data_IF_348406968326
#
_entry.id   IF_348406968326
#
_cell.length_a   1.000
_cell.length_b   1.000
_cell.length_c   1.000
_cell.angle_alpha   90.00
_cell.angle_beta   90.00
_cell.angle_gamma   90.00
#
_symmetry.space_group_name_H-M   'P 1'
#
loop_
_entity.id
_entity.type
_entity.pdbx_description
1 polymer ?
#
# COMPACT_ATOMS: atom_id res chain seq x y z
N UNK A 1 14.32 10.57 -17.65
CA UNK A 1 13.21 11.32 -18.02
C UNK A 1 12.22 10.63 -16.87
N UNK A 2 11.57 11.47 -16.30
CA UNK A 2 10.63 10.68 -15.32
C UNK A 2 8.87 10.28 -15.56
N UNK A 3 8.62 9.62 -15.52
CA UNK A 3 6.70 8.90 -16.13
C UNK A 3 6.05 10.39 -15.39
N UNK A 4 5.19 10.55 -16.27
CA UNK A 4 3.79 10.85 -16.05
C UNK A 4 2.85 10.28 -15.56
N UNK A 5 1.85 10.25 -14.12
CA UNK A 5 1.51 9.77 -13.38
C UNK A 5 0.19 10.72 -12.97
N UNK A 6 -1.36 10.00 -12.93
CA UNK A 6 -2.43 10.65 -12.85
C UNK A 6 -2.55 10.99 -11.38
N UNK A 7 -3.66 11.44 -11.07
CA UNK A 7 -4.02 11.71 -10.24
C UNK A 7 -4.67 9.98 -9.04
N UNK A 8 -5.04 9.50 -10.30
CA UNK A 8 -5.65 8.16 -10.25
C UNK A 8 -4.69 7.08 -10.72
N UNK A 9 -5.06 5.58 -10.60
CA UNK A 9 -4.20 4.59 -11.35
C UNK A 9 -4.51 3.08 -10.77
N UNK A 10 -4.44 2.17 -11.53
CA UNK A 10 -4.43 0.93 -11.07
C UNK A 10 -3.56 -0.02 -11.02
N UNK A 11 -3.01 -0.65 -9.96
CA UNK A 11 -2.00 -1.51 -9.93
C UNK A 11 -2.22 -2.94 -9.86
N UNK A 12 -0.90 -3.71 -9.90
CA UNK A 12 -1.01 -4.92 -9.20
C UNK A 12 0.30 -5.22 -7.48
N UNK A 13 -0.37 -6.18 -7.07
CA UNK A 13 0.83 -6.29 -5.80
C UNK A 13 0.52 -8.06 -5.85
N UNK A 14 1.48 -8.37 -6.60
CA UNK A 14 1.78 -10.05 -6.90
C UNK A 14 1.67 -10.82 -5.72
N UNK A 15 2.40 -10.74 -4.46
CA UNK A 15 2.52 -11.18 -3.41
C UNK A 15 1.18 -11.15 -2.29
N UNK A 16 0.53 -10.11 -2.96
CA UNK A 16 -1.04 -9.92 -2.44
C UNK A 16 -2.34 -11.08 -3.33
N UNK A 17 -1.94 -11.48 -4.30
CA UNK A 17 -2.56 -11.69 -5.00
C UNK A 17 -3.72 -10.46 -5.47
N UNK A 18 -2.96 -9.42 -5.71
CA UNK A 18 -4.16 -7.99 -6.22
C UNK A 18 -3.66 -7.66 -7.50
N UNK A 19 -4.82 -7.34 -8.36
CA UNK A 19 -4.82 -7.26 -9.71
C UNK A 19 -5.98 -5.99 -9.68
N UNK A 20 -4.96 -5.43 -10.47
CA UNK A 20 -6.21 -3.96 -11.11
C UNK A 20 -6.33 -3.17 -9.98
N UNK A 21 -6.17 -3.04 -8.94
CA UNK A 21 -6.66 -2.60 -7.52
C UNK A 21 -6.73 -1.20 -7.43
N UNK A 22 -7.46 -0.29 -7.75
CA UNK A 22 -7.45 1.21 -7.54
C UNK A 22 -6.41 1.87 -6.37
N UNK A 23 -5.36 2.73 -6.90
CA UNK A 23 -4.63 3.14 -5.92
C UNK A 23 -4.58 5.48 -6.30
N UNK A 24 -4.76 5.57 -5.48
CA UNK A 24 -4.37 7.12 -5.14
C UNK A 24 -3.43 7.66 -5.09
N UNK A 25 -2.74 8.52 -6.05
CA UNK A 25 -1.76 9.19 -5.83
C UNK A 25 -1.81 10.39 -4.89
N UNK A 26 -0.72 10.39 -3.90
CA UNK A 26 -0.82 11.60 -2.56
C UNK A 26 0.22 12.04 -2.11
N UNK A 27 0.65 13.20 -2.97
CA UNK A 27 1.79 13.83 -2.94
C UNK A 27 1.98 14.53 -0.91
N UNK A 28 0.77 14.81 -0.25
CA UNK A 28 0.39 14.95 1.07
C UNK A 28 0.96 13.35 1.69
N UNK A 29 1.09 12.51 1.43
CA UNK A 29 1.71 11.27 2.12
C UNK A 29 2.95 11.47 1.77
N UNK A 30 3.88 10.58 3.25
CA UNK A 30 5.39 10.38 2.97
C UNK A 30 5.13 9.16 2.24
N UNK A 31 4.64 8.18 3.51
CA UNK A 31 4.97 6.86 3.07
C UNK A 31 3.53 6.23 2.10
N UNK A 32 3.67 5.21 1.58
CA UNK A 32 2.57 4.57 0.99
C UNK A 32 1.66 3.74 1.70
N UNK A 33 0.11 3.46 1.58
CA UNK A 33 -0.17 3.15 2.68
C UNK A 33 -1.28 2.22 1.97
N UNK A 34 -1.71 0.91 2.85
CA UNK A 34 -2.53 0.02 2.53
C UNK A 34 -3.35 0.17 3.31
N UNK A 35 -4.96 -0.65 3.29
CA UNK A 35 -5.86 -0.77 3.71
C UNK A 35 -5.70 -2.18 4.55
N UNK A 36 -6.01 -2.33 5.83
CA UNK A 36 -5.72 -3.85 6.36
C UNK A 36 -5.96 -4.15 7.93
N UNK A 37 -6.69 -5.36 8.09
CA UNK A 37 -7.38 -5.56 9.68
C UNK A 37 -6.53 -6.97 10.20
N UNK A 38 -7.11 -6.88 11.45
CA UNK A 38 -6.07 -7.78 12.03
C UNK A 38 -4.56 -8.18 11.79
N UNK A 39 -3.84 -6.87 11.89
CA UNK A 39 -2.47 -6.70 12.46
C UNK A 39 -1.86 -7.09 14.00
N UNK A 40 -1.26 -8.22 13.28
CA UNK A 40 -0.40 -8.97 14.99
C UNK A 40 1.03 -9.03 14.71
N UNK A 41 2.22 -8.22 15.49
CA UNK A 41 3.04 -9.60 15.73
C UNK A 41 3.04 -10.68 16.11
N UNK A 42 3.84 -11.92 15.72
CA UNK A 42 4.00 -13.10 16.01
C UNK A 42 5.57 -13.39 16.78
N UNK A 43 5.49 -13.86 17.37
CA UNK A 43 6.95 -14.51 17.52
C UNK A 43 6.46 -16.54 17.40
N UNK A 44 7.34 -16.92 16.30
CA UNK A 44 7.79 -18.26 16.23
C UNK A 44 8.86 -18.88 16.11
N UNK A 45 9.41 -19.70 16.80
CA UNK A 45 11.10 -20.23 16.82
C UNK A 45 12.04 -19.02 17.08
N UNK A 46 11.79 -17.88 17.70
CA UNK A 46 12.62 -17.01 17.60
C UNK A 46 12.49 -16.11 16.96
N UNK A 47 11.70 -15.76 15.70
CA UNK A 47 11.99 -15.01 14.55
C UNK A 47 10.46 -14.03 14.77
N UNK A 48 10.56 -12.83 14.73
CA UNK A 48 9.47 -12.01 15.14
C UNK A 48 8.82 -12.11 13.31
N UNK A 49 7.04 -12.35 12.93
CA UNK A 49 6.84 -12.32 11.69
C UNK A 49 5.22 -11.40 11.54
N UNK A 50 5.17 -10.54 11.61
CA UNK A 50 3.96 -9.83 11.25
C UNK A 50 2.86 -10.15 10.56
N UNK A 51 1.86 -10.63 10.99
CA UNK A 51 0.59 -11.38 10.15
C UNK A 51 -0.74 -10.09 10.12
N UNK A 52 -1.17 -9.85 9.29
CA UNK A 52 -2.39 -9.32 8.88
C UNK A 52 -3.19 -9.71 7.42
N UNK A 53 -4.32 -9.12 7.32
CA UNK A 53 -5.72 -9.23 6.58
C UNK A 53 -5.79 -8.34 5.71
N UNK A 54 -5.51 -8.19 4.47
CA UNK A 54 -5.83 -7.09 3.54
C UNK A 54 -7.46 -6.80 2.86
N UNK A 55 -7.45 -5.24 3.31
CA UNK A 55 -8.91 -4.73 3.02
C UNK A 55 -9.96 -5.50 3.89
N UNK A 56 -11.57 -4.83 3.52
CA UNK A 56 -12.58 -5.38 4.53
C UNK A 56 -13.49 -6.38 3.75
N UNK A 57 -14.27 -7.12 3.90
CA UNK A 57 -14.99 -7.93 3.56
C UNK A 57 -16.13 -7.68 2.41
N UNK A 58 -16.18 -6.62 2.38
CA UNK A 58 -17.16 -5.45 1.82
C UNK A 58 -16.38 -5.35 0.27
N UNK A 59 -14.75 -5.21 0.29
CA UNK A 59 -14.16 -4.56 -0.93
C UNK A 59 -14.27 -5.85 -1.63
N UNK A 60 -14.25 -5.56 -3.02
CA UNK A 60 -14.43 -6.77 -4.17
C UNK A 60 -13.15 -7.51 -4.19
N UNK A 61 -12.12 -6.89 -3.74
CA UNK A 61 -10.95 -7.58 -4.08
C UNK A 61 -10.53 -8.25 -2.58
N UNK A 62 -10.89 -8.04 -1.55
CA UNK A 62 -10.93 -8.82 -0.30
C UNK A 62 -10.90 -10.52 -0.70
N UNK A 63 -10.14 -11.65 -0.09
CA UNK A 63 -10.15 -12.58 -0.30
C UNK A 63 -9.89 -13.63 0.92
N UNK A 64 -10.11 -12.72 1.90
CA UNK A 64 -10.14 -13.53 3.28
C UNK A 64 -8.76 -14.24 3.59
N UNK A 65 -7.87 -14.00 3.15
CA UNK A 65 -6.02 -14.63 3.26
C UNK A 65 -5.39 -13.62 4.42
N UNK A 66 -4.95 -14.45 5.08
CA UNK A 66 -3.96 -14.01 6.22
C UNK A 66 -2.11 -13.81 5.57
N UNK A 67 -2.04 -12.79 5.50
CA UNK A 67 -0.89 -12.32 4.80
C UNK A 67 0.19 -12.28 6.26
N UNK A 68 1.77 -12.58 5.68
CA UNK A 68 2.88 -12.80 6.79
C UNK A 68 3.91 -11.86 6.05
N UNK A 69 4.75 -11.06 6.39
CA UNK A 69 5.88 -10.49 6.57
C UNK A 69 6.82 -10.63 7.16
N UNK A 70 7.86 -10.99 7.06
CA UNK A 70 9.54 -10.99 7.91
C UNK A 70 10.14 -9.52 7.67
N UNK A 71 9.60 -9.11 6.45
CA UNK A 71 10.36 -7.94 5.96
C UNK A 71 9.61 -6.50 6.41
N UNK A 72 9.20 -6.13 8.00
CA UNK A 72 8.88 -5.25 8.26
C UNK A 72 9.69 -4.44 9.37
N UNK A 73 8.83 -3.00 9.79
CA UNK A 73 9.67 -1.99 10.83
C UNK A 73 8.17 -2.19 11.89
N UNK A 74 8.67 -1.25 12.97
CA UNK A 74 7.59 -0.89 13.65
C UNK A 74 7.92 0.71 14.50
N UNK A 75 7.31 1.39 14.66
CA UNK A 75 7.45 2.57 15.51
C UNK A 75 6.16 2.64 16.48
N UNK A 76 6.44 3.03 17.78
CA UNK A 76 5.24 3.55 18.58
C UNK A 76 5.07 4.86 18.18
N UNK A 77 3.76 5.41 17.85
CA UNK A 77 3.46 6.56 17.55
C UNK A 77 2.45 6.96 18.53
N UNK A 78 2.30 8.12 19.23
CA UNK A 78 1.44 8.38 20.69
C UNK A 78 0.65 9.69 19.56
N UNK A 79 -0.84 8.84 20.03
CA UNK A 79 -2.18 9.63 19.41
C UNK A 79 -2.57 10.93 19.97
N UNK A 80 -2.97 11.83 19.78
CA UNK A 80 -2.98 13.10 20.78
C UNK A 80 -4.24 12.82 21.77
N UNK A 81 -4.55 11.73 21.86
CA UNK A 81 -5.52 10.86 22.97
C UNK A 81 -4.76 10.69 24.20
N UNK A 82 -3.54 10.80 23.85
CA UNK A 82 -2.61 9.57 25.02
C UNK A 82 -2.09 8.23 24.44
N UNK A 83 -2.73 7.78 23.79
CA UNK A 83 -2.68 6.11 23.31
C UNK A 83 -1.73 5.88 22.38
N UNK A 84 -0.82 5.23 22.88
CA UNK A 84 0.69 4.85 22.07
C UNK A 84 -0.10 3.44 21.18
N UNK A 85 -0.14 3.81 20.11
CA UNK A 85 -0.21 2.76 18.68
C UNK A 85 0.90 2.55 18.08
N UNK A 86 1.27 1.02 17.79
CA UNK A 86 2.39 0.72 17.07
C UNK A 86 2.34 0.45 15.65
N UNK A 87 2.67 1.14 14.65
CA UNK A 87 2.56 1.71 13.10
C UNK A 87 3.41 0.29 12.66
N UNK A 88 2.95 -0.68 11.69
CA UNK A 88 3.76 -1.49 10.53
C UNK A 88 4.01 -0.65 9.74
N UNK A 89 5.09 -1.08 9.39
CA UNK A 89 5.84 -1.08 7.60
C UNK A 89 5.90 -2.19 6.56
N UNK A 90 5.71 -2.29 5.92
CA UNK A 90 6.24 -3.92 5.09
C UNK A 90 6.59 -3.45 3.93
N UNK A 91 7.58 -3.94 3.63
CA UNK A 91 8.45 -3.89 1.78
C UNK A 91 7.72 -5.13 1.40
N UNK A 92 7.58 -4.51 0.01
CA UNK A 92 6.81 -5.50 -1.01
C UNK A 92 6.88 -4.89 -2.32
N UNK A 93 6.56 -5.63 -3.76
CA UNK A 93 6.88 -5.08 -4.88
C UNK A 93 5.14 -4.71 -5.61
N UNK A 94 5.67 -3.76 -6.02
CA UNK A 94 4.12 -3.23 -7.07
C UNK A 94 4.37 -3.30 -8.54
N UNK A 95 3.24 -3.74 -9.39
CA UNK A 95 3.42 -3.36 -10.82
C UNK A 95 2.69 -2.22 -10.98
N UNK A 96 3.64 -1.72 -11.78
CA UNK A 96 2.98 -0.28 -12.20
C UNK A 96 3.82 0.23 -13.20
N UNK A 97 2.64 0.90 -14.92
CA UNK A 97 3.44 0.90 -16.15
C UNK A 97 4.64 0.11 -16.82
N UNK A 98 4.28 -0.96 -16.84
CA UNK A 98 4.55 -2.32 -17.20
C UNK A 98 5.87 -2.81 -16.23
N UNK A 99 5.89 -2.33 -14.75
CA UNK A 99 7.21 -2.51 -14.41
C UNK A 99 7.02 -3.00 -12.87
N UNK A 100 7.81 -3.56 -12.40
CA UNK A 100 7.93 -3.98 -11.42
C UNK A 100 8.75 -2.84 -10.01
N UNK A 101 8.56 -2.53 -9.25
CA UNK A 101 9.20 -1.50 -8.27
C UNK A 101 9.05 -2.14 -6.60
N UNK A 102 10.02 -1.92 -6.09
CA UNK A 102 9.98 -1.78 -4.60
C UNK A 102 9.27 -1.22 -4.26
N UNK A 103 8.51 -1.15 -3.27
CA UNK A 103 7.58 0.12 -1.81
C UNK A 103 7.36 -0.75 -0.92
N UNK A 104 7.40 0.56 -0.04
CA UNK A 104 7.24 0.35 1.48
C UNK A 104 5.80 0.69 1.55
N UNK A 105 4.89 0.16 2.03
CA UNK A 105 3.81 0.09 3.09
C UNK A 105 3.22 0.05 4.00
N UNK A 106 2.81 1.48 4.87
CA UNK A 106 2.45 1.24 6.32
C UNK A 106 1.07 0.44 6.32
N UNK A 107 0.75 -0.24 6.93
CA UNK A 107 -0.24 -1.11 7.10
C UNK A 107 -1.25 -0.05 8.41
N UNK A 108 -2.17 0.24 7.46
CA UNK A 108 -3.61 1.06 8.76
C UNK A 108 -4.89 0.25 8.59
N UNK A 109 -5.32 0.22 9.75
CA UNK A 109 -6.83 0.03 10.01
C UNK A 109 -7.81 1.44 9.75
N UNK A 110 -8.42 1.62 8.42
CA UNK A 110 -9.04 3.07 8.45
C UNK A 110 -10.16 2.34 7.91
N UNK A 111 -11.15 2.78 8.82
CA UNK A 111 -12.66 3.16 8.36
C UNK A 111 -13.00 3.82 6.80
N UNK A 112 -13.75 3.91 6.40
CA UNK A 112 -14.79 4.54 5.23
C UNK A 112 -13.77 4.96 4.25
N UNK A 113 -12.54 4.25 3.99
CA UNK A 113 -11.87 4.60 2.88
C UNK A 113 -12.31 4.64 1.31
N UNK A 114 -12.63 5.64 0.95
CA UNK A 114 -12.68 5.57 -0.96
C UNK A 114 -12.16 4.46 -1.93
N UNK A 115 -9.98 4.93 -1.15
CA UNK A 115 -9.23 4.22 -1.76
C UNK A 115 -8.45 3.07 -0.98
N UNK A 116 -8.57 1.80 -1.41
CA UNK A 116 -7.83 0.94 -0.72
C UNK A 116 -5.85 0.96 -0.58
N UNK A 117 -5.63 1.66 -1.02
CA UNK A 117 -4.35 2.23 -1.32
C UNK A 117 -3.92 3.90 -1.49
N UNK A 118 -2.97 4.34 -0.85
CA UNK A 118 -2.35 5.31 -1.16
C UNK A 118 -0.95 5.27 -1.58
N UNK A 119 -0.61 5.87 -2.74
CA UNK A 119 1.07 6.12 -3.47
C UNK A 119 1.91 7.42 -2.39
N UNK A 120 2.66 7.09 -1.72
CA UNK A 120 3.17 8.21 -1.14
C UNK A 120 4.48 8.78 -1.75
N UNK A 121 5.18 10.06 -1.53
CA UNK A 121 6.22 10.53 -1.95
C UNK A 121 7.29 9.96 -2.06
N UNK A 122 7.35 8.86 -1.09
CA UNK A 122 8.63 8.04 -1.40
C UNK A 122 8.71 6.99 -2.11
N UNK A 123 7.49 6.59 -2.38
CA UNK A 123 7.43 5.40 -3.85
C UNK A 123 7.53 6.45 -5.09
N UNK A 124 6.70 7.98 -4.84
CA UNK A 124 6.75 8.81 -6.36
C UNK A 124 7.78 9.52 -6.46
N UNK A 125 8.62 9.56 -5.90
CA UNK A 125 9.63 10.83 -5.74
C UNK A 125 11.16 10.21 -6.88
N UNK A 126 11.51 10.99 -7.68
CA UNK A 126 12.38 10.09 -8.49
C UNK A 126 11.59 9.42 -9.76
N UNK A 127 10.94 9.53 -9.75
CA UNK A 127 10.09 8.53 -10.44
C UNK A 127 8.91 9.13 -11.58
N UNK A 128 8.06 9.78 -10.80
CA UNK A 128 7.14 10.50 -11.50
C UNK A 128 6.80 11.71 -11.53
N UNK A 129 6.10 12.42 -11.93
CA UNK A 129 5.54 13.72 -12.05
C UNK A 129 4.14 13.29 -12.07
N UNK A 130 3.41 14.23 -11.52
CA UNK A 130 1.92 13.95 -11.22
C UNK A 130 1.25 15.11 -11.97
N UNK A 131 0.18 14.32 -12.62
CA UNK A 131 -0.82 15.40 -13.43
C UNK A 131 -1.94 14.99 -12.93
N UNK A 132 -2.54 16.18 -12.23
CA UNK A 132 -4.06 16.25 -11.63
C UNK A 132 -5.43 16.12 -12.58
N UNK A 133 -4.89 16.29 -14.04
CA UNK A 133 -5.69 16.49 -15.02
C UNK A 133 -5.83 14.97 -15.41
N UNK A 134 -4.87 13.39 -15.53
CA UNK A 134 -5.09 12.43 -16.10
C UNK A 134 -5.42 11.38 -14.55
N UNK A 135 -6.32 10.65 -15.28
CA UNK A 135 -5.98 9.03 -14.28
C UNK A 135 -5.94 8.08 -15.26
N UNK A 136 -5.70 6.73 -14.69
CA UNK A 136 -5.05 5.85 -15.06
C UNK A 136 -4.04 5.29 -16.58
N UNK A 137 -3.31 6.24 -16.23
CA UNK A 137 -2.14 6.36 -17.46
C UNK A 137 -1.78 5.22 -17.42
N UNK A 138 -1.11 4.43 -16.07
CA UNK A 138 -0.31 3.35 -15.99
C UNK A 138 -1.63 2.24 -16.72
N UNK A 139 -2.78 2.15 -16.06
CA UNK A 139 -3.70 0.75 -16.36
C UNK A 139 -3.62 0.92 -18.31
N UNK A 140 -3.94 2.42 -18.78
CA UNK A 140 -4.22 2.26 -20.39
C UNK A 140 -2.72 1.58 -21.38
N UNK A 141 -1.91 1.62 -20.38
CA UNK A 141 -0.62 1.02 -20.94
C UNK A 141 -0.38 -0.45 -21.23
N UNK A 142 -1.01 -1.15 -20.23
CA UNK A 142 -1.39 -2.20 -19.66
C UNK A 142 -1.84 -3.22 -20.45
N UNK A 143 -3.17 -2.38 -21.04
CA UNK A 143 -3.59 -2.80 -22.14
C UNK A 143 -3.89 -2.12 -23.65
N UNK A 144 -2.53 -2.11 -23.67
CA UNK A 144 -1.67 -2.01 -25.25
C UNK A 144 -1.06 -3.22 -25.49
#
# INVERSE_FOLDING_TARGET
MKMTIGRIDKADFPEFVLSGIDVKIDSGAYTSTIHCSNIQEMSAKGESVLQFTLLDPEHPFYNNKQFTSKNYTSKKVKSSNGIAEVRFMIQTEIFIFNKNFPIYLTLSERKEMKFPILLGRKFLNKKFVIDTLKINLSHKLKNI
#
